data_IF_836333002405
#
_entry.id   IF_836333002405
#
_cell.length_a   1.000
_cell.length_b   1.000
_cell.length_c   1.000
_cell.angle_alpha   90.00
_cell.angle_beta   90.00
_cell.angle_gamma   90.00
#
_symmetry.space_group_name_H-M   'P 1'
#
loop_
_entity.id
_entity.type
_entity.pdbx_description
1 polymer ?
#
# COMPACT_ATOMS: atom_id res chain seq x y z
N UNK A 1 3.11 39.98 -11.27
CA UNK A 1 3.82 38.81 -11.92
C UNK A 1 3.41 37.40 -12.36
N UNK A 2 3.81 37.32 -13.76
CA UNK A 2 3.71 36.06 -14.47
C UNK A 2 4.27 35.10 -13.74
N UNK A 3 3.70 33.80 -13.81
CA UNK A 3 3.89 32.74 -13.06
C UNK A 3 4.03 31.50 -14.20
N UNK A 4 5.14 30.25 -14.09
CA UNK A 4 5.26 29.38 -14.47
C UNK A 4 4.42 28.40 -14.06
N UNK A 5 3.86 27.32 -14.71
CA UNK A 5 2.99 26.45 -14.46
C UNK A 5 3.88 25.26 -14.72
N UNK A 6 3.99 24.20 -13.39
CA UNK A 6 4.63 23.19 -13.17
C UNK A 6 3.89 22.00 -12.58
N UNK A 7 3.92 21.05 -13.53
CA UNK A 7 3.15 19.74 -13.43
C UNK A 7 3.85 18.94 -12.51
N UNK A 8 3.31 18.40 -11.53
CA UNK A 8 4.21 17.74 -11.24
C UNK A 8 3.04 16.16 -10.97
N UNK A 9 3.22 14.83 -10.65
CA UNK A 9 2.85 13.74 -10.84
C UNK A 9 2.56 13.56 -9.09
N UNK A 10 3.68 13.59 -8.61
CA UNK A 10 3.95 13.58 -6.98
C UNK A 10 3.57 14.32 -6.25
N UNK A 11 3.42 15.96 -6.80
CA UNK A 11 2.92 16.82 -5.69
C UNK A 11 2.11 18.13 -6.23
N UNK A 12 1.49 17.76 -7.73
CA UNK A 12 0.65 17.83 -8.03
C UNK A 12 0.64 19.44 -9.07
N UNK A 13 0.31 20.07 -9.88
CA UNK A 13 -0.14 21.00 -10.20
C UNK A 13 0.80 22.69 -9.49
N UNK A 14 1.46 23.37 -9.89
CA UNK A 14 2.39 24.44 -8.62
C UNK A 14 2.70 25.36 -9.53
N UNK A 15 2.60 26.58 -8.99
CA UNK A 15 3.09 28.10 -9.58
C UNK A 15 4.21 28.69 -8.96
N UNK A 16 5.32 28.71 -9.49
CA UNK A 16 6.24 29.28 -9.72
C UNK A 16 6.49 30.31 -10.12
N UNK A 17 6.60 31.55 -9.30
CA UNK A 17 6.90 32.74 -10.08
C UNK A 17 7.79 32.60 -11.41
N UNK A 18 7.17 33.80 -12.45
CA UNK A 18 8.98 33.46 -13.48
C UNK A 18 9.58 34.45 -13.14
N UNK A 19 10.80 33.81 -13.89
CA UNK A 19 12.06 34.86 -13.49
C UNK A 19 11.63 36.39 -14.20
N UNK A 20 12.10 37.30 -13.72
CA UNK A 20 11.51 38.88 -13.70
C UNK A 20 12.83 39.09 -15.26
N UNK A 21 12.85 39.19 -15.95
CA UNK A 21 13.30 39.73 -16.66
C UNK A 21 13.59 41.22 -16.86
N UNK A 22 14.40 41.62 -16.26
CA UNK A 22 15.00 43.24 -16.17
C UNK A 22 15.11 43.22 -17.54
N UNK A 23 14.58 44.43 -19.07
CA UNK A 23 14.92 44.58 -20.56
C UNK A 23 16.30 45.26 -20.10
N UNK A 24 17.17 44.78 -19.93
CA UNK A 24 18.11 45.72 -19.79
C UNK A 24 18.93 45.60 -21.72
N UNK A 25 18.63 46.45 -22.08
CA UNK A 25 19.51 46.46 -23.70
C UNK A 25 20.98 45.82 -24.13
N UNK A 26 21.61 45.29 -23.23
CA UNK A 26 22.81 45.06 -23.01
C UNK A 26 22.64 43.96 -24.01
N UNK A 27 23.47 43.90 -25.49
CA UNK A 27 23.93 42.58 -25.60
C UNK A 27 24.77 41.06 -25.34
N UNK A 28 25.01 41.77 -23.96
CA UNK A 28 25.92 40.57 -22.98
C UNK A 28 25.15 39.48 -23.23
N UNK A 29 25.80 38.51 -23.52
CA UNK A 29 25.25 37.07 -23.29
C UNK A 29 25.44 36.59 -22.18
N UNK A 30 26.27 37.23 -21.25
CA UNK A 30 26.65 36.77 -19.67
C UNK A 30 25.28 36.47 -18.99
N UNK A 31 24.56 38.10 -19.20
CA UNK A 31 22.90 38.26 -18.30
C UNK A 31 21.88 37.61 -18.99
N UNK A 32 22.08 37.14 -19.92
CA UNK A 32 21.05 35.48 -19.77
C UNK A 32 21.28 34.47 -19.71
N UNK A 33 22.13 34.45 -18.64
CA UNK A 33 22.89 33.30 -17.41
C UNK A 33 22.08 33.47 -16.41
N UNK A 34 21.04 34.06 -15.48
CA UNK A 34 20.07 33.49 -14.30
C UNK A 34 19.47 32.44 -14.96
N UNK A 35 20.02 31.42 -15.08
CA UNK A 35 19.50 30.04 -15.44
C UNK A 35 19.18 29.46 -14.94
N UNK A 36 18.20 28.11 -15.19
CA UNK A 36 17.26 27.21 -14.73
C UNK A 36 17.77 26.83 -13.30
N UNK A 37 18.68 27.40 -12.35
CA UNK A 37 19.24 27.18 -11.18
C UNK A 37 18.45 27.77 -10.40
N UNK A 38 17.87 28.89 -10.68
CA UNK A 38 16.95 29.45 -10.26
C UNK A 38 15.71 28.43 -9.89
N UNK A 39 15.35 28.39 -11.15
CA UNK A 39 13.56 27.98 -11.01
C UNK A 39 13.85 26.32 -9.94
N UNK A 40 15.39 25.52 -9.92
CA UNK A 40 15.74 24.17 -9.21
C UNK A 40 15.40 25.01 -7.93
N UNK A 41 16.23 26.49 -7.74
CA UNK A 41 16.42 26.68 -5.91
C UNK A 41 14.69 27.27 -5.71
N UNK A 42 13.98 27.44 -6.48
CA UNK A 42 12.43 27.50 -6.38
C UNK A 42 11.73 26.58 -6.13
N UNK A 43 12.05 25.44 -6.61
CA UNK A 43 11.49 24.12 -6.56
C UNK A 43 11.64 23.56 -4.90
N UNK A 44 13.42 23.90 -5.06
CA UNK A 44 13.93 23.76 -3.57
C UNK A 44 13.07 24.03 -2.29
N UNK A 45 12.81 25.54 -2.61
CA UNK A 45 12.12 26.38 -1.15
C UNK A 45 10.59 25.74 -0.93
N UNK A 46 10.15 24.77 -2.33
CA UNK A 46 8.65 24.28 -2.08
C UNK A 46 8.39 22.67 -1.30
N UNK A 47 10.22 22.31 -1.31
CA UNK A 47 10.10 21.03 -0.49
C UNK A 47 10.68 19.97 -1.47
N UNK A 48 10.73 20.36 -2.67
CA UNK A 48 10.40 19.38 -3.83
C UNK A 48 12.60 18.90 -3.78
N UNK A 49 13.42 17.71 -4.00
CA UNK A 49 14.50 17.50 -3.25
C UNK A 49 15.06 17.09 -4.78
N UNK A 50 15.32 17.93 -5.12
CA UNK A 50 16.31 18.47 -6.54
C UNK A 50 17.13 17.29 -7.14
N UNK A 51 17.83 16.52 -6.33
CA UNK A 51 18.83 15.63 -7.00
C UNK A 51 17.47 14.68 -7.50
N UNK A 52 16.41 14.42 -6.98
CA UNK A 52 15.52 13.20 -7.19
C UNK A 52 14.51 13.23 -8.74
N UNK A 53 14.84 14.86 -9.80
CA UNK A 53 13.83 15.03 -10.53
C UNK A 53 14.40 16.22 -11.53
N UNK A 54 14.01 16.16 -12.43
CA UNK A 54 14.37 16.37 -13.76
C UNK A 54 13.25 17.36 -14.40
N UNK A 55 13.46 18.35 -14.96
CA UNK A 55 12.73 19.39 -15.45
C UNK A 55 12.65 18.85 -17.27
N UNK A 56 11.43 18.84 -17.58
CA UNK A 56 10.64 18.56 -18.76
C UNK A 56 9.88 19.40 -19.84
N UNK A 57 10.29 19.58 -20.93
CA UNK A 57 9.57 20.59 -21.69
C UNK A 57 9.35 20.35 -23.63
N UNK A 58 7.90 20.12 -23.97
CA UNK A 58 7.88 19.26 -25.11
C UNK A 58 8.48 17.87 -25.32
N UNK A 59 8.34 17.22 -24.07
CA UNK A 59 9.11 15.59 -24.21
C UNK A 59 11.03 15.64 -24.03
N UNK A 60 11.01 16.41 -23.89
CA UNK A 60 12.85 17.03 -23.84
C UNK A 60 12.91 17.39 -22.58
N UNK A 61 14.36 16.73 -21.82
CA UNK A 61 14.93 17.60 -20.48
C UNK A 61 15.36 19.17 -21.07
N UNK A 62 14.77 20.06 -19.87
CA UNK A 62 15.07 21.33 -19.98
C UNK A 62 16.56 21.19 -19.69
N UNK A 63 17.58 21.99 -20.33
CA UNK A 63 18.78 22.66 -20.77
C UNK A 63 18.76 23.83 -20.58
N UNK A 64 19.83 24.38 -20.49
CA UNK A 64 19.89 25.33 -20.26
C UNK A 64 19.82 26.16 -22.13
N UNK A 65 20.38 25.65 -22.94
CA UNK A 65 19.93 25.61 -24.26
C UNK A 65 18.60 26.01 -24.76
N UNK A 66 17.46 25.45 -23.80
CA UNK A 66 15.99 25.65 -24.75
C UNK A 66 15.22 26.00 -22.97
N UNK A 67 15.92 26.93 -22.10
CA UNK A 67 15.20 27.12 -21.01
C UNK A 67 14.51 28.46 -21.74
N UNK A 68 14.94 29.35 -22.58
CA UNK A 68 14.00 30.67 -22.28
C UNK A 68 13.06 30.14 -23.49
N UNK A 69 12.97 29.02 -24.27
CA UNK A 69 12.13 28.78 -25.30
C UNK A 69 10.91 28.33 -24.22
N UNK A 70 10.84 27.64 -23.43
CA UNK A 70 10.20 26.94 -22.76
C UNK A 70 9.66 28.27 -21.47
N UNK A 71 9.93 29.02 -21.09
CA UNK A 71 9.72 30.33 -20.13
C UNK A 71 8.58 31.22 -20.76
N UNK A 72 9.12 31.44 -22.21
CA UNK A 72 8.24 32.01 -23.52
C UNK A 72 7.19 31.36 -24.05
N UNK A 73 6.86 29.99 -23.57
CA UNK A 73 5.86 29.37 -23.98
C UNK A 73 4.49 29.03 -22.90
N UNK A 74 3.26 29.18 -23.29
CA UNK A 74 2.39 28.86 -22.79
C UNK A 74 2.42 27.63 -22.28
N UNK A 75 2.99 26.87 -23.07
CA UNK A 75 2.92 25.35 -22.75
C UNK A 75 3.90 24.78 -21.17
N UNK A 76 3.03 24.13 -20.47
CA UNK A 76 3.43 23.17 -18.94
C UNK A 76 4.85 22.86 -18.98
N UNK A 77 5.81 23.16 -17.98
CA UNK A 77 6.77 22.09 -17.70
C UNK A 77 6.35 20.88 -16.72
N UNK A 78 7.08 20.25 -17.05
CA UNK A 78 6.83 18.74 -16.06
C UNK A 78 8.08 18.91 -15.55
N UNK A 79 7.84 18.17 -14.31
CA UNK A 79 8.95 17.47 -13.34
C UNK A 79 8.78 16.41 -12.90
N UNK A 80 9.51 15.63 -13.52
CA UNK A 80 9.95 14.19 -13.17
C UNK A 80 11.36 13.34 -12.58
N UNK A 81 10.89 12.15 -12.29
CA UNK A 81 12.15 11.69 -11.24
C UNK A 81 13.01 11.24 -11.49
N UNK A 82 14.43 11.91 -12.07
CA UNK A 82 15.52 11.45 -12.35
C UNK A 82 16.00 10.19 -12.16
N UNK A 83 15.50 8.79 -11.25
CA UNK A 83 15.95 7.84 -11.06
C UNK A 83 15.11 6.85 -12.16
N UNK A 84 14.43 7.20 -13.02
CA UNK A 84 13.31 6.11 -13.91
C UNK A 84 13.35 7.67 -15.33
N UNK A 85 14.21 7.49 -16.77
CA UNK A 85 13.93 7.37 -17.74
C UNK A 85 12.94 6.68 -18.32
N UNK A 86 11.57 7.08 -17.38
CA UNK A 86 10.15 6.49 -17.97
C UNK A 86 10.23 7.06 -19.13
N UNK A 87 9.76 6.04 -20.52
CA UNK A 87 9.09 6.19 -21.78
C UNK A 87 7.71 6.33 -21.21
N UNK A 88 7.45 7.15 -21.14
CA UNK A 88 6.08 7.24 -21.38
C UNK A 88 4.97 7.42 -22.49
N UNK A 89 3.86 6.47 -22.58
CA UNK A 89 2.93 6.29 -23.76
C UNK A 89 1.75 6.75 -23.66
N UNK A 90 0.84 7.54 -24.50
CA UNK A 90 -0.11 7.73 -24.61
C UNK A 90 -1.10 6.72 -25.12
N UNK A 91 -1.73 6.04 -24.65
CA UNK A 91 -2.51 4.92 -25.83
C UNK A 91 -4.29 5.54 -25.51
N UNK A 92 -4.54 5.32 -26.55
CA UNK A 92 -6.47 5.23 -26.98
C UNK A 92 -6.82 4.15 -26.96
N UNK A 93 -7.60 4.25 -26.25
CA UNK A 93 -8.54 2.73 -26.03
C UNK A 93 -9.87 3.07 -25.78
N UNK A 94 -10.34 1.84 -27.18
CA UNK A 94 -11.66 1.97 -27.50
C UNK A 94 -12.11 0.74 -27.16
N UNK A 95 -13.21 0.16 -26.19
CA UNK A 95 -14.18 -0.52 -25.38
C UNK A 95 -15.37 -0.37 -25.57
N UNK A 96 -15.96 -1.23 -26.65
CA UNK A 96 -17.12 -1.17 -27.91
C UNK A 96 -17.55 0.31 -28.02
N UNK A 97 -18.40 0.91 -27.17
CA UNK A 97 -18.71 2.41 -27.98
C UNK A 97 -18.19 3.20 -26.84
N UNK A 98 -17.31 3.00 -25.89
CA UNK A 98 -16.76 4.08 -25.30
C UNK A 98 -14.99 4.05 -25.79
N UNK A 99 -14.55 5.34 -25.46
CA UNK A 99 -13.24 5.86 -25.85
C UNK A 99 -12.79 6.26 -24.73
N UNK A 100 -11.47 5.98 -24.44
CA UNK A 100 -10.63 7.06 -23.22
C UNK A 100 -8.89 6.47 -23.64
N UNK A 101 -8.45 7.63 -22.77
CA UNK A 101 -6.95 7.60 -22.62
C UNK A 101 -6.11 6.69 -21.37
N UNK A 102 -5.37 6.39 -21.57
CA UNK A 102 -4.08 6.09 -20.61
C UNK A 102 -3.05 6.30 -21.15
N UNK A 103 -2.10 6.67 -19.52
CA UNK A 103 -0.85 6.81 -19.76
C UNK A 103 -0.22 5.47 -19.31
N UNK A 104 1.00 4.88 -20.30
CA UNK A 104 1.46 3.73 -19.77
C UNK A 104 3.09 4.07 -19.64
N UNK A 105 3.66 3.89 -18.31
CA UNK A 105 5.21 3.61 -18.10
C UNK A 105 5.82 2.89 -18.50
N UNK A 106 6.66 2.71 -19.52
CA UNK A 106 7.78 2.13 -19.68
C UNK A 106 7.06 0.57 -21.08
N UNK A 107 6.24 1.16 -21.66
CA UNK A 107 5.49 0.51 -22.57
C UNK A 107 6.47 -0.69 -23.35
N UNK A 108 7.74 -0.66 -23.52
CA UNK A 108 8.34 -1.88 -23.81
C UNK A 108 8.71 -2.50 -22.84
N UNK A 109 8.42 -2.73 -21.48
CA UNK A 109 8.44 -3.85 -20.42
C UNK A 109 6.66 -4.23 -20.69
N UNK A 110 6.12 -3.61 -21.07
CA UNK A 110 4.51 -4.16 -20.88
C UNK A 110 3.90 -4.96 -21.81
N UNK A 111 3.59 -6.35 -21.64
CA UNK A 111 2.93 -7.33 -22.28
C UNK A 111 1.52 -6.77 -22.46
N UNK A 112 1.08 -7.49 -23.62
CA UNK A 112 -0.64 -6.93 -23.90
C UNK A 112 -1.36 -7.58 -23.46
N UNK A 113 -1.35 -8.56 -22.31
CA UNK A 113 -1.52 -9.11 -20.58
C UNK A 113 -1.80 -8.87 -20.19
N UNK A 114 -0.71 -8.07 -19.27
CA UNK A 114 -0.39 -7.18 -18.70
C UNK A 114 -1.16 -5.91 -18.71
N UNK A 115 -1.10 -5.24 -19.74
CA UNK A 115 -2.00 -4.00 -20.18
C UNK A 115 -3.53 -4.31 -20.31
N UNK A 116 -4.20 -5.40 -20.49
CA UNK A 116 -5.59 -5.82 -20.63
C UNK A 116 -5.75 -5.98 -18.87
N UNK A 117 -4.80 -6.36 -17.97
CA UNK A 117 -5.19 -6.75 -16.25
C UNK A 117 -4.86 -5.37 -15.38
N UNK A 118 -4.42 -4.73 -16.65
CA UNK A 118 -4.57 -2.91 -15.87
C UNK A 118 -5.62 -2.32 -16.23
N UNK A 119 -5.91 -2.40 -17.53
CA UNK A 119 -7.44 -1.80 -17.85
C UNK A 119 -8.70 -2.33 -17.25
N UNK A 120 -8.68 -3.93 -16.76
CA UNK A 120 -9.63 -4.48 -16.74
C UNK A 120 -9.88 -3.98 -15.11
N UNK A 121 -9.01 -3.92 -14.18
CA UNK A 121 -8.45 -3.47 -12.66
C UNK A 121 -9.24 -1.64 -12.98
N UNK A 122 -8.76 -1.03 -13.68
CA UNK A 122 -9.40 0.40 -14.01
C UNK A 122 -10.91 0.49 -14.13
N UNK A 123 -11.58 -0.27 -15.17
CA UNK A 123 -13.18 -0.12 -15.43
C UNK A 123 -13.50 -1.21 -14.48
N UNK A 124 -12.79 -1.97 -13.42
CA UNK A 124 -13.93 -3.06 -13.46
C UNK A 124 -14.62 -4.45 -14.23
N UNK A 125 -13.51 -4.30 -15.18
CA UNK A 125 -13.84 -5.11 -16.17
C UNK A 125 -13.04 -6.70 -15.81
N UNK A 126 -13.79 -7.69 -16.10
CA UNK A 126 -12.83 -9.02 -16.13
C UNK A 126 -12.26 -9.06 -17.13
N UNK A 127 -11.07 -10.00 -17.03
CA UNK A 127 -9.75 -9.92 -17.99
C UNK A 127 -10.27 -10.75 -19.04
N UNK A 128 -11.38 -11.96 -18.46
CA UNK A 128 -11.52 -12.78 -19.81
C UNK A 128 -12.55 -12.19 -20.61
N UNK A 129 -13.18 -11.03 -21.02
CA UNK A 129 -13.92 -10.32 -21.50
C UNK A 129 -13.19 -9.36 -22.55
N UNK A 130 -11.83 -9.27 -22.43
CA UNK A 130 -10.88 -8.62 -23.02
C UNK A 130 -10.09 -9.24 -24.02
N UNK A 131 -10.81 -10.31 -25.21
CA UNK A 131 -10.02 -11.12 -25.68
C UNK A 131 -9.40 -10.73 -26.84
N UNK A 132 -9.88 -10.13 -27.14
CA UNK A 132 -9.86 -9.63 -28.81
C UNK A 132 -8.85 -8.00 -28.86
N UNK A 133 -8.22 -8.27 -29.01
CA UNK A 133 -6.81 -7.02 -28.96
C UNK A 133 -6.98 -6.31 -30.17
N UNK A 134 -7.62 -5.55 -30.95
CA UNK A 134 -6.40 -4.93 -32.34
C UNK A 134 -5.97 -3.35 -32.15
N UNK A 135 -5.03 -3.77 -32.92
CA UNK A 135 -4.30 -2.03 -33.02
C UNK A 135 -4.77 -1.66 -34.30
N UNK A 136 -5.62 -0.47 -34.16
CA UNK A 136 -6.33 0.36 -35.01
C UNK A 136 -5.09 0.93 -35.75
N UNK A 137 -4.00 0.98 -35.49
CA UNK A 137 -3.25 2.47 -36.31
C UNK A 137 -2.42 0.68 -37.26
N UNK A 138 -2.35 -0.49 -36.54
CA UNK A 138 -1.79 -1.35 -38.07
C UNK A 138 -2.72 -2.53 -38.53
N UNK A 139 -4.63 -2.64 -38.11
CA UNK A 139 -5.51 -3.25 -38.18
C UNK A 139 -4.94 -4.30 -38.34
N UNK A 140 -3.70 -4.87 -36.82
CA UNK A 140 -3.65 -6.78 -36.88
C UNK A 140 -3.66 -6.24 -35.05
N UNK A 141 -4.47 -7.81 -34.96
CA UNK A 141 -4.52 -8.53 -34.21
C UNK A 141 -3.16 -8.83 -32.97
N UNK A 142 -2.98 -8.53 -31.96
CA UNK A 142 -2.04 -8.66 -30.86
C UNK A 142 -2.42 -9.93 -29.80
N UNK A 143 -1.11 -10.32 -30.39
CA UNK A 143 -0.73 -11.63 -29.06
C UNK A 143 -0.50 -11.31 -27.87
N UNK A 144 -1.04 -12.31 -26.81
CA UNK A 144 -0.79 -11.85 -24.96
C UNK A 144 0.43 -11.38 -24.73
N UNK A 145 1.35 -11.97 -25.23
CA UNK A 145 3.04 -11.89 -25.16
C UNK A 145 3.37 -11.09 -25.51
N UNK A 146 3.11 -10.30 -26.90
CA UNK A 146 3.86 -9.05 -27.12
C UNK A 146 4.02 -8.26 -26.65
N UNK A 147 5.36 -7.57 -26.38
CA UNK A 147 5.29 -6.26 -25.60
C UNK A 147 5.12 -5.04 -26.56
N UNK A 148 4.46 -4.09 -26.08
CA UNK A 148 3.79 -2.51 -26.56
C UNK A 148 5.71 -2.01 -27.10
N UNK A 149 6.12 -2.88 -28.33
CA UNK A 149 7.32 -2.13 -28.95
C UNK A 149 6.59 -1.40 -29.68
N UNK A 150 7.09 0.00 -29.14
CA UNK A 150 6.88 1.06 -30.02
C UNK A 150 7.75 1.42 -30.97
N UNK A 151 8.24 0.39 -31.76
CA UNK A 151 9.01 0.60 -33.17
C UNK A 151 8.38 0.98 -34.60
N UNK A 152 7.37 2.84 -34.09
CA UNK A 152 7.90 3.86 -34.84
C UNK A 152 7.26 4.95 -34.55
N UNK A 153 8.17 6.05 -34.67
CA UNK A 153 7.93 7.83 -34.66
C UNK A 153 6.77 8.36 -34.08
N UNK A 154 5.52 7.45 -33.87
CA UNK A 154 4.52 8.23 -34.06
C UNK A 154 3.48 7.67 -32.37
N UNK A 155 3.53 8.77 -31.21
CA UNK A 155 3.36 8.50 -29.69
C UNK A 155 1.56 8.14 -29.28
N UNK A 156 1.01 7.80 -30.55
CA UNK A 156 -0.50 7.20 -30.40
C UNK A 156 -1.11 5.83 -31.07
N UNK A 157 -0.62 4.84 -30.11
CA UNK A 157 -1.29 3.85 -30.13
C UNK A 157 -2.72 3.49 -29.85
N UNK A 158 -3.86 3.66 -30.92
CA UNK A 158 -5.07 3.16 -30.87
C UNK A 158 -5.24 1.94 -30.60
N UNK A 159 -6.22 1.30 -29.40
CA UNK A 159 -6.49 -0.40 -29.29
C UNK A 159 -7.97 -0.56 -29.50
N UNK A 160 -8.27 -0.92 -30.05
CA UNK A 160 -9.89 -1.10 -30.20
C UNK A 160 -9.76 -2.74 -29.46
N UNK A 161 -10.79 -2.94 -27.82
CA UNK A 161 -11.28 -4.16 -27.42
C UNK A 161 -12.58 -4.99 -27.70
N UNK A 162 -12.28 -5.29 -28.30
CA UNK A 162 -13.66 -6.04 -28.80
C UNK A 162 -14.30 -7.13 -27.55
N UNK A 163 -15.26 -6.54 -26.55
CA UNK A 163 -15.62 -7.42 -25.80
C UNK A 163 -16.52 -9.03 -26.41
N UNK A 164 -15.92 -10.28 -26.36
CA UNK A 164 -16.34 -11.41 -26.91
C UNK A 164 -18.11 -11.91 -25.74
N UNK A 165 -18.77 -11.12 -26.15
CA UNK A 165 -20.29 -11.12 -25.85
C UNK A 165 -20.21 -13.49 -26.08
N UNK A 166 -19.24 -13.69 -26.67
CA UNK A 166 -19.57 -14.92 -27.45
C UNK A 166 -19.74 -16.28 -26.16
N UNK A 167 -20.73 -16.19 -26.01
CA UNK A 167 -20.67 -17.91 -24.93
C UNK A 167 -19.80 -18.81 -24.34
N UNK A 168 -19.18 -18.35 -23.11
CA UNK A 168 -18.95 -19.31 -22.10
C UNK A 168 -19.80 -18.36 -21.05
N UNK A 169 -21.33 -19.22 -21.24
CA UNK A 169 -21.95 -18.66 -19.86
C UNK A 169 -21.29 -19.25 -19.09
N UNK A 170 -20.50 -18.90 -18.33
CA UNK A 170 -19.92 -18.82 -16.95
C UNK A 170 -21.20 -18.50 -16.20
N UNK A 171 -22.21 -19.15 -15.29
CA UNK A 171 -22.91 -18.57 -14.80
C UNK A 171 -22.54 -17.64 -13.53
N UNK A 172 -22.22 -16.54 -14.18
CA UNK A 172 -22.23 -15.25 -13.05
C UNK A 172 -23.02 -15.43 -11.90
N UNK A 173 -22.92 -15.53 -10.72
CA UNK A 173 -23.74 -15.67 -9.60
C UNK A 173 -23.33 -14.00 -9.31
N UNK A 174 -24.99 -13.28 -8.76
CA UNK A 174 -25.46 -12.26 -8.41
C UNK A 174 -25.38 -12.30 -7.06
N UNK A 175 -24.56 -11.84 -5.85
CA UNK A 175 -24.56 -12.08 -4.50
C UNK A 175 -24.73 -10.53 -4.34
N UNK A 176 -25.55 -10.86 -3.18
CA UNK A 176 -26.59 -9.50 -1.96
C UNK A 176 -25.76 -9.56 -0.80
N UNK A 177 -25.14 -8.42 -0.49
CA UNK A 177 -24.47 -8.54 0.90
C UNK A 177 -24.86 -6.62 1.48
N UNK A 178 -25.52 -7.88 3.18
CA UNK A 178 -26.47 -6.60 3.78
C UNK A 178 -24.61 -5.89 4.69
N UNK A 179 -25.09 -4.81 4.86
CA UNK A 179 -23.95 -3.94 5.77
C UNK A 179 -25.01 -3.45 6.69
N UNK A 180 -24.34 -3.37 8.24
CA UNK A 180 -25.11 -2.78 9.35
C UNK A 180 -25.40 -1.25 8.88
N UNK A 181 -24.86 -0.77 8.13
CA UNK A 181 -24.89 0.62 7.93
C UNK A 181 -25.81 1.36 7.09
N UNK A 182 -26.45 0.66 6.09
CA UNK A 182 -27.48 1.02 4.72
C UNK A 182 -28.80 0.32 4.56
N UNK A 183 -29.51 0.74 4.56
CA UNK A 183 -30.74 -0.16 3.85
C UNK A 183 -30.65 -0.66 2.70
N UNK A 184 -29.75 0.00 1.69
CA UNK A 184 -29.40 -0.68 0.59
C UNK A 184 -28.42 -1.81 0.12
N UNK A 185 -28.67 -3.12 0.05
CA UNK A 185 -28.37 -3.81 -0.51
C UNK A 185 -26.97 -3.79 -1.61
N UNK A 186 -25.83 -4.43 -0.98
CA UNK A 186 -25.11 -4.06 -1.96
C UNK A 186 -24.79 -5.52 -2.76
N UNK A 187 -24.43 -5.35 -3.89
CA UNK A 187 -24.83 -6.66 -5.06
C UNK A 187 -23.38 -6.41 -6.09
N UNK A 188 -22.04 -7.96 -5.86
CA UNK A 188 -21.33 -8.23 -6.64
C UNK A 188 -21.65 -8.86 -7.10
N UNK A 189 -21.30 -9.19 -8.72
CA UNK A 189 -21.36 -10.20 -10.14
C UNK A 189 -20.24 -11.06 -9.95
N UNK A 190 -20.08 -12.18 -9.77
CA UNK A 190 -18.59 -12.72 -9.59
C UNK A 190 -19.11 -14.55 -9.63
N UNK A 191 -17.82 -15.09 -10.31
CA UNK A 191 -17.71 -16.24 -10.81
C UNK A 191 -18.12 -17.55 -10.00
N UNK A 192 -19.04 -18.11 -9.84
CA UNK A 192 -19.21 -19.29 -8.62
C UNK A 192 -18.08 -20.40 -8.55
N UNK A 193 -16.87 -20.33 -9.63
CA UNK A 193 -15.59 -21.48 -9.03
C UNK A 193 -14.48 -20.16 -8.31
N UNK A 194 -15.27 -19.05 -7.72
CA UNK A 194 -14.15 -18.24 -7.33
C UNK A 194 -14.05 -18.91 -5.38
N UNK A 195 -13.14 -18.47 -5.14
CA UNK A 195 -13.14 -18.74 -3.86
C UNK A 195 -14.12 -17.49 -2.92
N UNK A 196 -14.39 -17.99 -1.41
CA UNK A 196 -14.53 -16.90 -0.88
C UNK A 196 -13.76 -15.96 -0.37
N UNK A 197 -12.01 -15.76 0.04
CA UNK A 197 -10.99 -15.24 -0.03
C UNK A 197 -10.95 -14.01 -1.34
N UNK A 198 -11.61 -14.44 -2.50
CA UNK A 198 -11.28 -13.69 -3.50
C UNK A 198 -12.90 -12.93 -3.81
N UNK A 199 -13.68 -13.53 -3.49
CA UNK A 199 -15.45 -12.61 -3.24
C UNK A 199 -14.97 -11.31 -1.83
N UNK A 200 -14.31 -11.63 -1.52
CA UNK A 200 -14.25 -10.98 0.14
C UNK A 200 -13.19 -9.92 -0.39
N UNK A 201 -12.28 -9.87 -1.39
CA UNK A 201 -11.50 -9.05 -1.31
C UNK A 201 -12.17 -7.73 -2.56
N UNK A 202 -12.88 -8.16 -3.18
CA UNK A 202 -13.85 -7.84 -4.22
C UNK A 202 -14.95 -7.14 -3.44
N UNK A 203 -15.19 -7.62 -2.24
CA UNK A 203 -16.56 -6.69 -1.31
C UNK A 203 -15.65 -5.76 -0.74
N UNK A 204 -13.76 -5.77 -0.24
CA UNK A 204 -13.21 -4.44 0.45
C UNK A 204 -12.66 -3.50 -0.53
N UNK A 205 -12.98 -3.83 -2.01
CA UNK A 205 -12.86 -2.81 -2.97
C UNK A 205 -14.11 -1.87 -3.29
N UNK A 206 -15.12 -2.57 -3.26
CA UNK A 206 -16.55 -1.85 -3.34
C UNK A 206 -16.86 -1.17 -2.36
N UNK A 207 -16.68 -1.53 -0.94
CA UNK A 207 -16.78 -0.64 0.26
C UNK A 207 -15.75 -0.06 1.07
N UNK A 208 -14.71 0.00 0.27
CA UNK A 208 -13.43 1.01 0.76
C UNK A 208 -13.09 0.36 2.37
N UNK A 209 -13.11 -0.85 2.35
CA UNK A 209 -12.87 -1.71 3.50
C UNK A 209 -11.68 -2.58 3.38
N UNK A 210 -10.61 -2.33 4.39
CA UNK A 210 -9.57 -3.35 4.66
C UNK A 210 -9.72 -4.73 4.53
N UNK A 211 -8.92 -5.37 3.87
CA UNK A 211 -9.20 -7.00 3.56
C UNK A 211 -9.07 -7.60 5.75
N UNK A 212 -7.96 -7.76 6.36
CA UNK A 212 -8.52 -8.01 7.73
C UNK A 212 -9.81 -8.04 8.31
N UNK A 213 -10.51 -6.84 8.50
CA UNK A 213 -11.45 -5.89 9.03
C UNK A 213 -12.65 -6.85 8.43
N UNK A 214 -13.35 -7.51 7.68
CA UNK A 214 -14.65 -7.73 7.05
C UNK A 214 -14.64 -9.39 7.53
N UNK A 215 -15.25 -9.85 7.82
CA UNK A 215 -16.37 -11.09 8.13
C UNK A 215 -17.46 -11.38 7.12
N UNK A 216 -17.09 -12.07 5.99
CA UNK A 216 -18.65 -12.67 5.32
C UNK A 216 -19.29 -13.42 5.95
N UNK A 217 -20.57 -13.48 6.10
CA UNK A 217 -21.00 -14.31 7.28
C UNK A 217 -22.34 -14.60 6.70
N UNK A 218 -23.13 -15.71 6.64
CA UNK A 218 -24.42 -16.54 6.02
C UNK A 218 -24.81 -17.22 7.45
N UNK A 219 -25.99 -16.99 7.58
CA UNK A 219 -26.69 -17.21 8.74
C UNK A 219 -26.20 -17.47 9.78
N UNK A 220 -25.57 -16.28 10.58
CA UNK A 220 -24.32 -15.89 11.43
C UNK A 220 -23.13 -17.63 11.69
N UNK A 221 -22.72 -17.95 10.29
CA UNK A 221 -21.42 -18.79 10.32
C UNK A 221 -20.78 -18.05 9.44
N UNK A 222 -19.30 -18.29 9.45
CA UNK A 222 -18.21 -17.78 8.69
C UNK A 222 -17.75 -18.25 8.03
N UNK A 223 -17.82 -17.94 6.43
CA UNK A 223 -17.56 -18.53 5.31
C UNK A 223 -16.51 -18.59 5.51
N UNK A 224 -15.44 -19.86 4.94
CA UNK A 224 -14.02 -20.44 4.80
C UNK A 224 -13.64 -20.03 4.16
N UNK A 225 -12.41 -19.40 4.02
CA UNK A 225 -11.92 -18.85 2.70
C UNK A 225 -11.56 -19.69 1.91
N UNK A 226 -11.30 -20.51 1.97
CA UNK A 226 -10.50 -21.48 1.34
C UNK A 226 -11.55 -22.46 0.34
N UNK A 227 -12.89 -22.12 0.70
CA UNK A 227 -14.05 -22.76 -0.40
C UNK A 227 -14.22 -21.80 -1.45
N UNK A 228 -15.20 -22.47 -2.58
CA UNK A 228 -15.73 -21.88 -3.80
C UNK A 228 -17.14 -21.29 -3.05
N UNK A 229 -17.16 -20.30 -4.04
CA UNK A 229 -18.44 -19.42 -4.06
C UNK A 229 -19.45 -20.63 -3.82
N UNK A 230 -19.71 -21.57 -4.64
CA UNK A 230 -20.70 -22.43 -5.37
C UNK A 230 -20.79 -23.39 -4.09
N UNK A 231 -20.04 -23.98 -3.09
CA UNK A 231 -20.22 -24.69 -2.41
C UNK A 231 -20.50 -23.51 -1.13
N UNK A 232 -20.46 -22.53 -0.67
CA UNK A 232 -20.94 -22.32 0.42
C UNK A 232 -22.22 -21.13 -0.09
N UNK A 233 -22.50 -20.59 -1.02
CA UNK A 233 -23.17 -19.61 -1.22
C UNK A 233 -24.32 -20.23 -1.92
N UNK A 234 -25.72 -20.43 -1.93
CA UNK A 234 -26.52 -20.58 -3.07
C UNK A 234 -27.30 -19.33 -3.92
N UNK A 235 -28.72 -19.49 -4.55
CA UNK A 235 -29.36 -18.51 -5.18
C UNK A 235 -29.95 -17.75 -4.21
N UNK A 236 -30.07 -16.74 -4.07
CA UNK A 236 -30.91 -15.94 -2.97
C UNK A 236 -30.58 -15.37 -1.66
N UNK A 237 -29.06 -16.10 -1.49
CA UNK A 237 -28.75 -15.95 0.03
C UNK A 237 -27.93 -14.62 -0.10
N UNK A 238 -28.18 -14.13 1.23
CA UNK A 238 -28.03 -12.85 1.65
C UNK A 238 -27.07 -12.82 2.61
N UNK A 239 -25.15 -12.20 2.35
CA UNK A 239 -24.30 -12.60 2.70
C UNK A 239 -24.28 -11.19 3.87
N UNK A 240 -24.30 -11.18 5.00
CA UNK A 240 -23.60 -10.31 5.56
C UNK A 240 -22.17 -9.94 5.92
N UNK A 241 -21.93 -8.62 6.17
CA UNK A 241 -20.82 -8.11 6.00
C UNK A 241 -20.64 -7.61 7.56
N UNK A 242 -19.83 -8.41 8.57
CA UNK A 242 -19.52 -8.36 9.77
C UNK A 242 -18.05 -7.59 9.96
N UNK A 243 -18.58 -6.06 9.50
CA UNK A 243 -16.85 -5.09 10.20
C UNK A 243 -16.30 -5.77 11.67
N UNK A 244 -15.54 -6.31 11.31
CA UNK A 244 -14.60 -6.32 13.09
C UNK A 244 -13.75 -4.88 12.52
N UNK A 245 -14.41 -4.31 14.28
CA UNK A 245 -13.91 -3.09 14.66
C UNK A 245 -12.32 -3.60 15.30
N UNK A 246 -11.83 -3.48 14.94
CA UNK A 246 -10.37 -3.63 15.71
C UNK A 246 -10.60 -3.12 17.00
N UNK A 247 -10.86 -3.79 18.42
CA UNK A 247 -11.16 -2.82 19.19
C UNK A 247 -10.62 -2.41 19.94
N UNK A 248 -10.77 -0.89 19.35
CA UNK A 248 -10.12 0.30 19.53
C UNK A 248 -10.73 0.80 21.54
N UNK A 249 -9.80 0.82 21.36
CA UNK A 249 -9.40 1.43 22.79
C UNK A 249 -9.95 3.22 22.52
N UNK A 250 -11.18 3.46 23.67
CA UNK A 250 -11.88 5.00 23.22
C UNK A 250 -10.77 5.68 23.86
N UNK A 251 -10.16 6.07 22.81
CA UNK A 251 -8.67 7.30 23.80
C UNK A 251 -7.73 6.84 22.79
N UNK A 252 -7.54 5.38 21.99
CA UNK A 252 -5.98 5.40 21.25
C UNK A 252 -5.58 4.63 22.00
N UNK A 253 -4.80 3.57 21.68
CA UNK A 253 -3.56 2.93 22.14
C UNK A 253 -2.49 3.54 22.00
N UNK A 254 -1.59 4.41 22.80
CA UNK A 254 -0.54 5.01 23.38
C UNK A 254 0.69 4.11 23.26
N UNK A 255 1.34 3.73 22.76
CA UNK A 255 2.49 2.94 22.51
C UNK A 255 4.13 2.72 21.86
N UNK A 256 4.54 1.69 22.13
CA UNK A 256 6.39 2.23 21.18
C UNK A 256 5.73 2.26 19.90
N UNK A 257 6.55 3.48 18.75
CA UNK A 257 6.14 3.26 17.69
C UNK A 257 6.78 2.41 16.81
N UNK A 258 7.38 1.40 17.13
CA UNK A 258 8.25 0.50 16.56
C UNK A 258 8.49 0.84 14.99
N UNK A 259 9.56 2.11 14.99
CA UNK A 259 10.67 2.54 14.06
C UNK A 259 11.21 1.77 13.92
N UNK A 260 12.60 1.55 15.01
CA UNK A 260 13.61 1.08 15.00
C UNK A 260 13.75 0.18 15.74
N UNK A 261 14.24 -1.28 15.29
CA UNK A 261 14.76 -2.34 15.48
C UNK A 261 15.65 -2.38 16.55
N UNK A 262 15.93 -3.45 17.52
CA UNK A 262 17.25 -3.25 18.43
C UNK A 262 17.86 -4.65 19.01
N UNK A 263 18.43 -5.13 18.67
CA UNK A 263 18.91 -6.53 19.36
C UNK A 263 19.58 -6.62 20.36
N UNK A 264 19.24 -7.63 21.61
CA UNK A 264 19.90 -7.38 22.95
C UNK A 264 20.52 -8.88 23.42
N UNK A 265 21.78 -8.50 24.06
CA UNK A 265 22.47 -9.88 23.77
C UNK A 265 21.73 -10.28 25.11
N UNK A 266 21.64 -11.68 25.20
CA UNK A 266 21.18 -12.65 26.70
C UNK A 266 22.18 -12.16 27.48
N UNK A 267 21.91 -12.29 28.80
CA UNK A 267 22.28 -11.81 30.23
C UNK A 267 21.84 -12.87 31.25
N UNK A 268 23.34 -13.87 31.33
CA UNK A 268 23.18 -15.19 32.36
C UNK A 268 22.35 -14.66 33.48
N UNK A 269 23.15 -13.83 33.70
CA UNK A 269 22.76 -13.40 35.27
C UNK A 269 21.18 -12.53 35.36
N UNK A 270 20.73 -12.13 34.61
CA UNK A 270 19.34 -11.64 34.38
C UNK A 270 18.62 -12.51 35.41
N UNK A 271 17.80 -11.41 35.95
CA UNK A 271 16.40 -12.26 37.03
C UNK A 271 15.41 -12.78 36.43
N UNK A 272 14.62 -14.38 36.70
CA UNK A 272 14.00 -15.11 36.26
C UNK A 272 12.56 -14.47 35.42
N UNK A 273 12.23 -13.21 36.23
CA UNK A 273 11.05 -12.42 35.63
C UNK A 273 11.32 -11.45 34.31
N UNK A 274 12.83 -11.53 33.61
CA UNK A 274 13.45 -11.47 32.71
C UNK A 274 13.56 -12.26 31.81
N UNK A 275 13.18 -13.78 31.85
CA UNK A 275 13.37 -14.97 30.85
C UNK A 275 12.85 -14.67 29.91
N UNK A 276 13.15 -14.80 28.65
CA UNK A 276 12.88 -14.50 27.17
C UNK A 276 12.26 -16.16 26.64
N UNK A 277 10.79 -16.69 26.17
CA UNK A 277 10.67 -17.96 25.45
C UNK A 277 10.52 -17.49 23.95
N UNK A 278 10.96 -18.69 23.34
CA UNK A 278 10.39 -18.27 21.65
C UNK A 278 9.14 -17.90 21.37
N UNK A 279 9.12 -17.20 20.55
CA UNK A 279 7.78 -16.26 20.07
C UNK A 279 7.61 -15.04 20.92
N UNK A 280 6.76 -14.19 20.85
CA UNK A 280 6.52 -13.01 20.75
C UNK A 280 6.34 -12.51 22.89
N UNK A 281 6.77 -11.89 23.31
CA UNK A 281 7.02 -11.29 24.56
C UNK A 281 6.53 -9.58 24.62
N UNK A 282 6.22 -9.44 26.27
CA UNK A 282 6.02 -8.05 26.17
C UNK A 282 6.84 -7.79 27.07
N UNK A 283 7.02 -6.52 27.21
CA UNK A 283 8.35 -5.67 27.42
C UNK A 283 7.32 -4.92 28.80
N UNK A 284 7.19 -4.57 30.49
CA UNK A 284 6.30 -4.07 31.18
C UNK A 284 7.32 -3.86 32.58
N UNK A 285 6.73 -3.09 33.60
CA UNK A 285 7.15 -2.52 34.41
C UNK A 285 5.82 -3.10 35.79
N UNK A 286 6.52 -4.29 36.45
CA UNK A 286 5.41 -4.37 37.78
C UNK A 286 5.27 -3.38 38.69
N UNK A 287 3.61 -2.85 39.24
CA UNK A 287 3.73 -2.18 40.33
C UNK A 287 3.38 -2.88 41.57
N UNK A 288 3.47 -3.99 41.28
CA UNK A 288 3.20 -4.61 43.40
C UNK A 288 4.10 -4.41 43.63
N UNK A 289 3.81 -3.98 45.08
CA UNK A 289 5.27 -3.67 46.21
C UNK A 289 5.80 -4.75 47.34
N UNK A 290 4.93 -6.03 46.91
CA UNK A 290 4.71 -6.85 47.20
C UNK A 290 5.63 -7.76 46.22
N UNK A 291 6.22 -7.72 45.42
CA UNK A 291 6.91 -7.98 44.14
C UNK A 291 8.14 -7.96 44.43
N UNK A 292 8.94 -8.94 43.79
CA UNK A 292 10.63 -9.10 43.91
C UNK A 292 10.63 -8.21 42.63
N UNK A 293 10.35 -7.97 42.11
CA UNK A 293 10.17 -7.07 40.53
C UNK A 293 9.34 -6.29 40.63
N UNK A 294 8.99 -5.72 42.09
CA UNK A 294 8.51 -4.49 41.76
C UNK A 294 9.49 -2.92 41.76
N UNK A 295 8.93 -1.97 40.65
CA UNK A 295 9.46 -1.35 39.69
C UNK A 295 10.58 -1.69 38.55
N UNK A 296 10.61 -2.98 38.52
CA UNK A 296 11.65 -3.19 37.95
C UNK A 296 10.96 -4.36 36.68
N UNK A 297 11.91 -3.92 35.45
CA UNK A 297 11.37 -4.49 34.10
C UNK A 297 11.60 -6.05 34.33
N UNK A 298 10.22 -6.40 33.25
CA UNK A 298 9.15 -7.67 33.71
C UNK A 298 9.51 -8.06 31.87
N UNK A 299 9.52 -9.43 31.35
CA UNK A 299 9.03 -10.17 30.22
C UNK A 299 7.78 -10.57 30.20
N UNK A 300 7.12 -10.80 29.66
CA UNK A 300 5.66 -11.40 29.52
C UNK A 300 5.47 -12.31 28.38
N UNK A 301 5.92 -13.73 28.57
CA UNK A 301 6.19 -14.28 27.45
C UNK A 301 4.50 -14.85 27.24
N UNK A 302 4.03 -14.36 25.62
CA UNK A 302 2.94 -14.76 25.22
C UNK A 302 3.45 -16.24 24.03
N UNK A 303 4.30 -16.08 23.59
CA UNK A 303 4.20 -17.15 22.71
C UNK A 303 4.27 -16.94 20.99
N UNK A 304 3.97 -17.62 20.20
CA UNK A 304 3.27 -17.76 18.90
C UNK A 304 1.56 -17.25 18.61
N UNK A 305 1.68 -17.04 17.98
CA UNK A 305 0.11 -16.68 17.40
C UNK A 305 -0.02 -15.41 16.68
N UNK A 306 -1.69 -15.15 16.56
CA UNK A 306 -1.95 -13.68 16.42
C UNK A 306 -2.74 -13.49 16.97
N UNK A 307 -2.08 -11.47 17.24
CA UNK A 307 -2.20 -10.87 18.74
C UNK A 307 -3.03 -9.30 18.48
N UNK A 308 -4.23 -9.28 18.39
CA UNK A 308 -4.51 -7.98 18.81
C UNK A 308 -4.38 -6.97 20.10
N UNK A 309 -2.96 -6.42 19.85
CA UNK A 309 -2.52 -5.72 21.06
C UNK A 309 -3.87 -5.07 22.04
N UNK A 310 -4.34 -4.51 21.41
CA UNK A 310 -5.98 -3.89 22.42
C UNK A 310 -6.43 -4.91 23.32
N UNK A 311 -6.00 -6.84 23.10
CA UNK A 311 -7.02 -7.39 23.49
C UNK A 311 -6.17 -7.78 24.67
N UNK A 312 -4.93 -8.22 24.18
CA UNK A 312 -3.56 -8.79 24.62
C UNK A 312 -3.60 -8.04 26.26
N UNK A 313 -3.26 -6.59 25.84
CA UNK A 313 -2.68 -5.63 27.18
C UNK A 313 -3.20 -5.96 28.66
N UNK A 314 -4.85 -5.89 28.19
CA UNK A 314 -5.89 -6.13 29.36
C UNK A 314 -5.57 -7.25 29.98
N UNK A 315 -4.92 -8.30 29.76
CA UNK A 315 -4.74 -9.59 30.32
C UNK A 315 -3.08 -9.70 30.67
N UNK A 316 -2.47 -8.93 30.27
CA UNK A 316 -0.97 -9.32 31.28
C UNK A 316 -0.78 -9.71 32.53
N UNK A 317 0.07 -10.49 32.75
CA UNK A 317 0.20 -10.75 34.15
C UNK A 317 1.72 -10.59 34.72
N UNK A 318 2.43 -9.89 35.55
CA UNK A 318 3.72 -10.26 36.02
C UNK A 318 3.71 -11.61 36.14
N UNK A 319 4.93 -12.03 35.49
CA UNK A 319 5.44 -13.66 35.80
C UNK A 319 5.98 -14.07 37.18
N UNK A 320 6.43 -12.75 37.65
CA UNK A 320 6.81 -13.24 39.26
C UNK A 320 5.90 -13.38 40.27
N UNK A 321 4.66 -12.31 40.54
CA UNK A 321 4.10 -12.39 41.47
C UNK A 321 2.48 -12.72 40.81
N UNK A 322 2.48 -12.57 39.53
CA UNK A 322 1.15 -13.30 38.85
C UNK A 322 -0.29 -12.09 39.01
N UNK A 323 0.10 -10.90 39.34
CA UNK A 323 -0.71 -9.60 39.31
C UNK A 323 -1.11 -9.40 37.83
N UNK A 324 -2.04 -8.32 37.83
CA UNK A 324 -2.20 -8.14 36.49
C UNK A 324 -1.13 -6.66 36.20
N UNK A 325 -0.92 -6.42 34.81
CA UNK A 325 -0.42 -5.20 34.67
C UNK A 325 -1.10 -3.75 34.51
N UNK A 326 -0.54 -2.64 34.81
CA UNK A 326 -1.20 -1.75 34.55
C UNK A 326 -0.91 -1.14 33.25
N UNK A 327 -1.80 -0.82 32.08
CA UNK A 327 -1.58 -0.24 31.32
C UNK A 327 -0.26 0.79 30.29
N UNK A 328 -0.51 1.55 31.34
CA UNK A 328 0.68 2.52 31.35
C UNK A 328 2.47 2.21 31.46
N UNK A 329 2.11 0.92 32.15
CA UNK A 329 2.97 0.46 32.65
C UNK A 329 3.73 -0.59 31.38
N UNK A 330 3.24 -1.05 30.45
CA UNK A 330 3.57 -1.78 29.09
C UNK A 330 3.94 -0.68 28.21
N UNK A 331 5.73 -0.63 28.31
CA UNK A 331 6.38 -0.09 27.44
C UNK A 331 6.99 -0.68 25.57
N UNK A 332 6.81 -1.91 25.91
CA UNK A 332 7.60 -2.37 24.70
C UNK A 332 6.99 -4.33 24.10
N UNK A 333 7.35 -4.73 22.86
CA UNK A 333 7.02 -5.81 22.59
C UNK A 333 8.82 -6.48 22.56
N UNK A 334 8.80 -8.27 22.28
CA UNK A 334 10.35 -8.06 21.98
C UNK A 334 9.92 -9.91 21.34
N UNK A 335 10.83 -10.44 20.40
CA UNK A 335 11.14 -11.28 19.54
C UNK A 335 11.99 -11.77 19.81
N UNK A 336 11.95 -13.70 19.50
CA UNK A 336 12.92 -14.61 20.10
C UNK A 336 12.77 -15.55 19.26
N UNK A 337 13.42 -16.63 18.67
CA UNK A 337 13.20 -17.57 17.96
C UNK A 337 11.88 -17.84 16.77
N UNK A 338 11.55 -16.36 16.45
CA UNK A 338 10.13 -16.58 15.51
C UNK A 338 10.42 -15.53 14.55
N UNK A 339 9.44 -16.00 13.37
CA UNK A 339 8.95 -15.29 12.29
C UNK A 339 8.53 -14.34 12.92
N UNK A 340 8.10 -13.17 12.57
CA UNK A 340 7.12 -11.90 12.82
C UNK A 340 6.75 -10.94 11.91
N UNK A 341 5.04 -10.81 12.58
CA UNK A 341 4.39 -9.66 11.28
C UNK A 341 3.61 -8.14 12.78
N UNK A 342 3.77 -7.16 12.12
CA UNK A 342 3.19 -6.03 12.56
C UNK A 342 2.46 -5.47 11.47
N UNK A 343 1.30 -5.24 11.90
CA UNK A 343 0.23 -4.58 11.37
C UNK A 343 -0.40 -3.70 11.83
N UNK A 344 -0.34 -2.60 11.70
CA UNK A 344 -0.78 -1.28 12.45
C UNK A 344 -1.41 0.11 11.72
N UNK A 345 -2.00 0.91 12.28
CA UNK A 345 -2.57 2.23 11.80
C UNK A 345 -2.72 2.95 12.96
N UNK A 346 -2.23 4.79 12.50
CA UNK A 346 -1.96 5.34 13.96
C UNK A 346 -2.82 5.96 13.46
N UNK A 347 -3.47 7.27 14.52
CA UNK A 347 -4.53 8.28 14.38
C UNK A 347 -4.57 8.64 13.32
N UNK A 348 -3.01 9.18 13.20
CA UNK A 348 -2.99 9.90 12.07
C UNK A 348 -3.14 9.67 10.43
N UNK A 349 -3.78 8.35 10.57
CA UNK A 349 -4.26 7.31 9.27
C UNK A 349 -2.91 6.73 8.78
N UNK A 350 -1.52 7.00 9.44
CA UNK A 350 -0.26 6.26 8.65
C UNK A 350 -0.75 4.79 8.76
N UNK A 351 -0.09 3.95 7.86
CA UNK A 351 -0.55 2.18 7.97
C UNK A 351 1.22 2.48 8.45
N UNK A 352 1.40 1.23 8.81
CA UNK A 352 2.70 0.90 9.72
C UNK A 352 2.28 -1.00 9.46
N UNK A 353 3.52 -1.09 8.49
CA UNK A 353 3.81 -2.63 7.98
C UNK A 353 4.81 -3.13 8.45
N UNK A 354 5.35 -3.80 8.92
CA UNK A 354 6.59 -4.39 9.19
C UNK A 354 6.38 -5.99 9.20
N UNK A 355 7.77 -6.57 8.97
CA UNK A 355 7.69 -8.15 9.31
C UNK A 355 9.25 -8.51 9.31
N UNK A 356 9.89 -9.30 9.83
CA UNK A 356 11.36 -9.78 9.90
C UNK A 356 11.32 -10.94 10.74
N UNK A 357 12.57 -11.34 10.85
CA UNK A 357 12.86 -12.58 11.52
C UNK A 357 13.53 -12.80 12.83
N UNK A 358 13.66 -13.33 14.21
CA UNK A 358 14.37 -13.22 15.13
C UNK A 358 15.01 -14.19 15.36
N UNK A 359 16.14 -14.39 15.67
CA UNK A 359 16.87 -15.08 15.64
C UNK A 359 17.48 -16.10 16.31
N UNK A 360 18.15 -17.00 17.37
CA UNK A 360 18.44 -18.03 18.67
C UNK A 360 19.24 -17.47 19.66
N UNK A 361 20.14 -16.35 19.15
CA UNK A 361 21.53 -15.82 19.80
C UNK A 361 21.00 -14.77 20.87
N UNK A 362 20.02 -13.87 20.50
CA UNK A 362 19.52 -12.47 20.65
C UNK A 362 17.95 -12.20 20.70
N UNK A 363 17.88 -11.29 21.72
CA UNK A 363 16.34 -10.73 22.12
C UNK A 363 16.18 -9.93 21.09
N UNK A 364 15.07 -9.90 20.20
CA UNK A 364 14.83 -8.29 18.79
C UNK A 364 13.78 -8.10 19.53
N UNK A 365 13.67 -6.62 19.75
CA UNK A 365 12.98 -5.55 19.87
C UNK A 365 12.66 -4.46 19.40
N UNK A 366 12.14 -2.87 19.80
CA UNK A 366 12.36 -1.90 19.65
C UNK A 366 13.07 -0.68 20.23
N UNK A 367 13.55 0.25 19.65
CA UNK A 367 14.11 1.48 20.26
C UNK A 367 12.92 1.98 21.48
N UNK A 368 13.23 2.31 22.89
CA UNK A 368 12.78 2.45 23.89
C UNK A 368 12.66 3.98 23.62
N UNK A 369 11.37 5.02 24.21
CA UNK A 369 11.33 6.28 24.47
C UNK A 369 10.04 7.04 23.03
N UNK A 370 10.32 6.41 22.08
CA UNK A 370 8.94 7.09 21.21
C UNK A 370 8.06 6.15 21.24
N UNK A 371 7.10 6.96 21.58
CA UNK A 371 6.15 6.56 21.68
C UNK A 371 4.62 7.00 20.52
N UNK A 372 3.55 6.12 19.89
CA UNK A 372 2.63 6.36 18.86
C UNK A 372 1.12 6.21 19.19
N UNK A 373 -0.02 7.10 18.91
CA UNK A 373 -1.08 6.84 19.34
C UNK A 373 -1.16 6.09 17.76
N UNK A 374 -2.22 4.87 18.26
CA UNK A 374 -2.39 3.18 17.65
C UNK A 374 -4.13 3.61 17.40
N UNK A 375 -4.40 3.72 16.39
CA UNK A 375 -6.09 3.26 16.33
C UNK A 375 -6.35 1.70 16.29
N UNK A 376 -4.99 0.92 15.45
CA UNK A 376 -4.88 -0.26 16.01
C UNK A 376 -3.58 -1.04 15.58
N UNK A 377 -3.15 -1.71 16.46
CA UNK A 377 -2.05 -2.99 16.24
C UNK A 377 -2.11 -3.95 17.06
N UNK A 378 -2.08 -4.57 15.24
CA UNK A 378 -1.86 -6.11 15.56
C UNK A 378 -0.22 -6.70 15.20
N UNK A 379 -0.30 -8.51 15.65
CA UNK A 379 1.02 -8.24 15.76
C UNK A 379 1.02 -10.06 15.57
N UNK A 380 1.97 -10.87 14.79
CA UNK A 380 1.65 -12.26 14.20
C UNK A 380 3.44 -12.66 14.61
N UNK A 381 3.31 -13.81 15.63
CA UNK A 381 4.85 -14.55 15.80
C UNK A 381 4.27 -15.83 15.39
N UNK A 382 5.10 -16.41 14.63
CA UNK A 382 5.07 -17.76 14.20
C UNK A 382 6.44 -18.94 14.20
N UNK A 383 6.54 -19.80 14.52
CA UNK A 383 7.49 -20.48 14.98
C UNK A 383 8.38 -20.66 13.61
N UNK A 384 9.63 -20.42 13.41
CA UNK A 384 10.66 -20.69 12.37
C UNK A 384 10.99 -21.91 11.65
N UNK A 385 10.45 -22.88 12.57
CA UNK A 385 10.83 -24.46 12.07
C UNK A 385 9.32 -25.03 11.54
N UNK A 386 7.75 -24.27 11.76
CA UNK A 386 6.88 -24.96 11.16
C UNK A 386 6.70 -24.66 9.87
N UNK A 387 8.22 -23.88 8.91
CA UNK A 387 7.85 -23.78 7.37
C UNK A 387 8.41 -25.56 7.11
N UNK A 388 7.47 -26.48 6.89
CA UNK A 388 7.40 -27.76 6.58
C UNK A 388 7.21 -27.06 4.62
N UNK A 389 8.45 -26.90 3.65
CA UNK A 389 8.03 -26.35 2.57
C UNK A 389 7.45 -27.46 1.80
N UNK A 390 6.33 -26.74 1.57
CA UNK A 390 5.54 -26.74 0.18
C UNK A 390 6.70 -27.23 -1.15
N UNK A 391 6.59 -28.13 -1.50
CA UNK A 391 7.23 -28.67 -2.79
C UNK A 391 6.72 -27.76 -3.89
N UNK A 392 7.47 -27.06 -4.60
CA UNK A 392 6.68 -26.95 -5.87
C UNK A 392 6.72 -27.72 -6.49
#
# INVERSE_FOLDING_TARGET
MSRLRIQSLDYGPFLVPKPSFESTNSSDSTYREMKLDELYLALEKKGIPIPKFALYFNGKRLKRSNFIEAINSTENIQLLSSKNKVMSMKLQIKIGVEDFCMIVKNPQKLTIWRLIIKIAKLRGLCTENLRKIKCLNKFVALDYDQTLNASSNNCNFALEIKEESKRIKRSWKEIKFHSESRENLLSISVSPTKTIRKLKQLVCLKTLNDLPYIKLVKNNVPLQESQTIESEINDGDIIEIIKHRPGGLVGGLCFNSLNEIVEKRFDDEAPDWRSVKPGLSWRCECENEECRAYKEYVVVNIGFGSFDVAKVIWNLKCPECKQGIEIGKISNIGFHKTDWRIDGRLQSGKVVERSGEAGSEQYMTFQDGVTAEWAYLTIEAVDCHDRKIEPC
#
